data_IF_743075936249
#
_entry.id   IF_743075936249
#
_cell.length_a   1.000
_cell.length_b   1.000
_cell.length_c   1.000
_cell.angle_alpha   90.00
_cell.angle_beta   90.00
_cell.angle_gamma   90.00
#
_symmetry.space_group_name_H-M   'P 1'
#
loop_
_entity.id
_entity.type
_entity.pdbx_description
1 polymer ?
#
# COMPACT_ATOMS: atom_id res chain seq x y z
N UNK A 1 15.35 -10.49 -10.79
CA UNK A 1 14.92 -10.36 -10.12
C UNK A 1 13.45 -9.44 -10.32
N UNK A 2 12.36 -10.38 -10.75
CA UNK A 2 11.60 -9.35 -11.40
C UNK A 2 10.69 -8.48 -10.35
N UNK A 3 10.51 -7.34 -10.04
CA UNK A 3 9.58 -6.29 -9.72
C UNK A 3 8.31 -6.13 -10.09
N UNK A 4 7.23 -5.83 -9.72
CA UNK A 4 6.16 -5.46 -9.82
C UNK A 4 5.73 -4.02 -9.21
N UNK A 5 4.85 -2.88 -10.09
CA UNK A 5 4.03 -1.92 -9.43
C UNK A 5 2.76 -1.93 -9.28
N UNK A 6 2.14 -1.85 -8.24
CA UNK A 6 0.84 -1.46 -7.71
C UNK A 6 0.51 -0.25 -7.53
N UNK A 7 -0.02 -0.05 -8.34
CA UNK A 7 -0.80 1.45 -8.62
C UNK A 7 -2.33 1.14 -8.10
N UNK A 8 -2.79 2.42 -7.35
CA UNK A 8 -4.02 2.83 -7.15
C UNK A 8 -4.34 4.08 -8.11
N UNK A 9 -5.09 3.80 -9.08
CA UNK A 9 -5.65 4.34 -10.38
C UNK A 9 -7.51 5.16 -9.82
N UNK A 10 -7.66 5.43 -8.70
CA UNK A 10 -9.04 5.50 -8.57
C UNK A 10 -8.83 6.97 -8.33
N UNK A 11 -10.07 7.77 -8.88
CA UNK A 11 -10.10 9.06 -8.46
C UNK A 11 -10.97 9.47 -7.25
N UNK A 12 -10.53 10.38 -6.67
CA UNK A 12 -11.24 10.63 -5.51
C UNK A 12 -12.00 11.81 -5.74
N UNK A 13 -12.17 12.46 -6.90
CA UNK A 13 -13.10 13.49 -7.58
C UNK A 13 -12.81 15.06 -6.32
N UNK A 14 -12.26 14.83 -6.07
CA UNK A 14 -11.98 16.25 -5.06
C UNK A 14 -11.61 15.68 -3.87
N UNK A 15 -11.89 14.37 -3.05
CA UNK A 15 -11.67 14.04 -1.45
C UNK A 15 -10.61 13.56 -0.86
N UNK A 16 -9.87 13.48 0.21
CA UNK A 16 -8.96 13.76 0.26
C UNK A 16 -8.63 12.34 0.31
N UNK A 17 -7.59 11.31 0.02
CA UNK A 17 -7.35 9.89 0.45
C UNK A 17 -6.95 9.58 1.78
N UNK A 18 -8.11 8.71 2.39
CA UNK A 18 -8.02 7.95 3.82
C UNK A 18 -6.91 7.00 3.91
N UNK A 19 -7.16 6.48 3.12
CA UNK A 19 -5.64 5.11 3.08
C UNK A 19 -5.47 4.25 1.77
N UNK A 20 -4.46 3.35 1.50
CA UNK A 20 -4.30 2.38 0.29
C UNK A 20 -3.75 1.41 1.05
N UNK A 21 -4.17 0.08 0.92
CA UNK A 21 -3.49 -0.91 1.35
C UNK A 21 -3.40 -1.91 0.32
N UNK A 22 -2.20 -2.78 0.59
CA UNK A 22 -2.33 -3.97 -0.38
C UNK A 22 -2.20 -5.27 0.32
N UNK A 23 -2.84 -6.07 -0.17
CA UNK A 23 -2.87 -7.64 0.49
C UNK A 23 -2.83 -8.72 -0.43
N UNK A 24 -2.13 -9.75 -0.37
CA UNK A 24 -2.00 -11.24 -0.41
C UNK A 24 -2.41 -12.26 0.15
N UNK A 25 -3.74 -13.23 -0.51
CA UNK A 25 -4.19 -14.09 0.28
C UNK A 25 -4.86 -13.29 1.66
N UNK A 26 -5.12 -12.72 1.80
CA UNK A 26 -5.83 -11.87 2.95
C UNK A 26 -4.86 -11.36 4.12
N UNK A 27 -3.72 -10.90 3.58
CA UNK A 27 -2.68 -11.03 4.71
C UNK A 27 -2.01 -9.37 4.07
N UNK A 28 -2.08 -8.31 4.83
CA UNK A 28 -1.64 -6.96 4.59
C UNK A 28 -0.73 -7.32 4.20
N UNK A 29 0.24 -6.66 3.64
CA UNK A 29 1.81 -6.27 3.58
C UNK A 29 2.29 -4.72 3.07
N UNK A 30 1.36 -4.35 2.72
CA UNK A 30 1.56 -2.79 2.66
C UNK A 30 0.54 -1.70 3.24
N UNK A 31 0.60 -0.63 3.53
CA UNK A 31 -0.16 0.57 4.03
C UNK A 31 0.23 1.68 3.73
N UNK A 32 -0.68 2.21 3.05
CA UNK A 32 -0.02 4.37 2.97
C UNK A 32 -1.37 4.79 3.48
N UNK A 33 -1.15 5.79 4.66
CA UNK A 33 -1.75 6.57 5.24
C UNK A 33 -1.34 8.30 4.94
N UNK A 34 -1.96 8.96 4.46
CA UNK A 34 -1.35 10.49 4.10
C UNK A 34 -1.24 11.37 5.25
N UNK A 35 -2.34 11.08 6.35
CA UNK A 35 -2.53 11.63 7.47
C UNK A 35 -1.54 11.06 8.71
N UNK A 36 -0.77 10.34 8.37
CA UNK A 36 0.20 9.77 9.46
C UNK A 36 1.45 9.62 9.22
N UNK A 37 2.33 10.07 10.65
CA UNK A 37 4.14 9.90 10.20
C UNK A 37 4.45 8.69 11.03
N UNK A 38 5.53 7.62 9.96
CA UNK A 38 5.63 7.29 8.71
C UNK A 38 4.22 7.37 7.93
N UNK A 39 4.08 8.28 6.79
CA UNK A 39 2.94 7.83 6.22
C UNK A 39 2.97 6.19 5.28
N UNK A 40 3.79 6.01 5.05
CA UNK A 40 3.63 4.38 4.83
C UNK A 40 4.33 3.53 5.82
N UNK A 41 3.55 2.05 6.00
CA UNK A 41 3.95 0.62 6.92
C UNK A 41 3.89 -0.36 6.15
N UNK A 42 4.62 -1.20 6.37
CA UNK A 42 5.55 -2.31 5.75
C UNK A 42 5.07 -3.34 6.75
N UNK A 43 4.42 -4.40 6.31
CA UNK A 43 4.65 -5.65 6.91
C UNK A 43 5.14 -6.84 6.52
N UNK A 44 5.31 -7.52 7.09
CA UNK A 44 6.86 -8.83 6.95
C UNK A 44 5.67 -9.52 6.26
N UNK A 45 5.97 -10.21 5.25
CA UNK A 45 5.04 -11.44 4.56
C UNK A 45 5.72 -11.84 3.74
N UNK A 46 6.25 -13.66 4.11
CA UNK A 46 6.90 -14.65 3.38
C UNK A 46 6.94 -14.48 2.11
N UNK A 47 7.96 -13.93 1.45
CA UNK A 47 8.37 -13.89 -0.36
C UNK A 47 7.81 -12.34 -0.76
N UNK A 48 7.63 -11.82 -0.42
CA UNK A 48 7.28 -10.25 -0.44
C UNK A 48 8.35 -8.92 0.24
N UNK A 49 8.75 -8.68 -0.82
CA UNK A 49 9.45 -7.61 -0.68
C UNK A 49 9.66 -6.42 -1.25
N UNK A 50 8.95 -5.15 0.08
CA UNK A 50 8.38 -3.81 -0.56
C UNK A 50 9.89 -2.83 -0.63
N UNK A 51 9.59 -2.17 -2.03
CA UNK A 51 10.93 -1.44 -2.25
C UNK A 51 10.52 0.05 -1.60
#
# INVERSE_FOLDING_TARGET
MDTVTLQCKYNLQGEPLYTVKWYKGGQEFFRYIPKELPSTQVFALPGITVD
#
